data_IF_506404912430
#
_entry.id   IF_506404912430
#
_cell.length_a   1.000
_cell.length_b   1.000
_cell.length_c   1.000
_cell.angle_alpha   90.00
_cell.angle_beta   90.00
_cell.angle_gamma   90.00
#
_symmetry.space_group_name_H-M   'P 1'
#
loop_
_entity.id
_entity.type
_entity.pdbx_description
1 polymer ?
#
# COMPACT_ATOMS: atom_id res chain seq x y z
N UNK A 1 -17.55 9.93 -32.30
CA UNK A 1 -18.36 10.36 -31.33
C UNK A 1 -18.68 11.41 -31.35
N UNK A 2 -18.82 13.04 -32.24
CA UNK A 2 -19.17 13.84 -32.49
C UNK A 2 -20.78 13.25 -32.76
N UNK A 3 -20.38 12.24 -33.85
CA UNK A 3 -22.38 12.16 -34.66
C UNK A 3 -22.95 11.40 -33.40
N UNK A 4 -22.62 10.75 -32.38
CA UNK A 4 -23.25 9.76 -31.53
C UNK A 4 -23.48 10.84 -30.29
N UNK A 5 -22.96 11.96 -30.05
CA UNK A 5 -23.53 12.75 -28.76
C UNK A 5 -24.05 14.26 -29.60
N UNK A 6 -24.89 14.44 -30.19
CA UNK A 6 -25.78 15.61 -30.22
C UNK A 6 -25.18 17.32 -29.01
N UNK A 7 -24.39 17.88 -29.91
CA UNK A 7 -23.97 18.96 -29.14
C UNK A 7 -22.56 18.94 -29.12
N UNK A 8 -22.02 17.96 -28.96
CA UNK A 8 -20.51 17.68 -28.59
C UNK A 8 -19.76 18.27 -29.28
N UNK A 9 -18.69 19.18 -28.64
CA UNK A 9 -17.60 19.43 -30.22
C UNK A 9 -16.05 19.26 -29.08
N UNK A 10 -15.43 18.61 -29.81
CA UNK A 10 -13.98 17.62 -29.37
C UNK A 10 -12.77 18.95 -30.10
N UNK A 11 -12.55 19.37 -29.12
CA UNK A 11 -11.16 20.34 -29.60
C UNK A 11 -10.15 19.81 -29.38
N UNK A 12 -9.30 20.23 -30.05
CA UNK A 12 -7.84 19.58 -30.24
C UNK A 12 -7.47 20.25 -29.10
N UNK A 13 -5.98 19.62 -28.03
CA UNK A 13 -5.40 20.20 -26.68
C UNK A 13 -6.85 20.39 -25.73
N UNK A 14 -7.85 20.64 -25.95
CA UNK A 14 -8.72 21.27 -24.77
C UNK A 14 -9.62 19.85 -24.04
N UNK A 15 -10.25 18.99 -24.84
CA UNK A 15 -11.21 17.92 -24.46
C UNK A 15 -10.29 16.96 -23.91
N UNK A 16 -10.79 16.43 -22.93
CA UNK A 16 -10.33 15.01 -22.34
C UNK A 16 -11.20 14.39 -22.41
N UNK A 17 -11.40 13.04 -22.82
CA UNK A 17 -11.93 11.85 -23.02
C UNK A 17 -11.81 11.04 -21.63
N UNK A 18 -13.09 10.37 -21.06
CA UNK A 18 -13.08 9.47 -19.83
C UNK A 18 -13.91 8.55 -20.65
N UNK A 19 -12.70 7.06 -20.64
CA UNK A 19 -13.29 6.16 -20.64
C UNK A 19 -13.60 5.23 -19.21
N UNK A 20 -14.81 4.88 -18.72
CA UNK A 20 -14.94 4.58 -17.46
C UNK A 20 -15.15 3.07 -17.69
N UNK A 21 -14.58 2.41 -16.92
CA UNK A 21 -14.84 0.61 -16.64
C UNK A 21 -14.08 -0.14 -18.18
N UNK A 22 -13.10 0.46 -18.52
CA UNK A 22 -12.49 0.03 -20.02
C UNK A 22 -12.63 -1.40 -20.24
N UNK A 23 -12.27 -2.51 -19.06
CA UNK A 23 -12.27 -3.74 -19.36
C UNK A 23 -13.83 -3.93 -19.63
N UNK A 24 -14.99 -3.52 -19.73
CA UNK A 24 -15.99 -3.89 -20.26
C UNK A 24 -16.62 -3.66 -21.53
N UNK A 25 -15.17 -2.81 -22.35
CA UNK A 25 -15.24 -2.55 -23.72
C UNK A 25 -13.86 -2.61 -24.49
N UNK A 26 -13.63 -4.18 -24.87
CA UNK A 26 -12.21 -4.86 -25.66
C UNK A 26 -12.15 -3.61 -26.68
N UNK A 27 -12.89 -2.60 -27.31
CA UNK A 27 -12.42 -2.31 -28.64
C UNK A 27 -12.61 -1.10 -28.54
N UNK A 28 -12.58 -0.26 -26.89
CA UNK A 28 -12.50 1.02 -26.37
C UNK A 28 -10.69 0.72 -26.12
N UNK A 29 -10.45 -0.27 -25.38
CA UNK A 29 -9.29 -0.51 -24.85
C UNK A 29 -7.88 -0.65 -25.87
N UNK A 30 -8.14 -1.43 -27.18
CA UNK A 30 -7.90 -1.07 -28.04
C UNK A 30 -7.47 -0.22 -28.98
N UNK A 31 -8.42 1.00 -28.57
CA UNK A 31 -8.56 2.20 -29.61
C UNK A 31 -7.47 3.03 -28.64
N UNK A 32 -7.08 2.86 -27.52
CA UNK A 32 -6.00 3.43 -26.46
C UNK A 32 -4.87 3.53 -27.67
N UNK A 33 -4.29 2.82 -28.19
CA UNK A 33 -3.08 3.19 -28.82
C UNK A 33 -3.85 4.30 -30.24
N UNK A 34 -4.19 4.17 -30.42
CA UNK A 34 -5.42 5.13 -31.81
C UNK A 34 -4.94 6.50 -31.13
N UNK A 35 -5.95 6.74 -30.48
CA UNK A 35 -6.17 7.81 -29.40
C UNK A 35 -4.88 8.23 -29.07
N UNK A 36 -3.29 7.56 -28.65
CA UNK A 36 -2.22 8.01 -28.46
C UNK A 36 -1.93 8.79 -29.74
N UNK A 37 -1.20 8.01 -30.80
CA UNK A 37 -0.85 8.10 -32.15
C UNK A 37 -1.75 9.37 -32.36
N UNK A 38 -3.22 10.10 -32.55
CA UNK A 38 -3.56 10.44 -32.97
C UNK A 38 -3.35 12.17 -32.14
N UNK A 39 -2.89 12.04 -31.08
CA UNK A 39 -2.45 13.00 -30.13
C UNK A 39 -3.32 14.61 -30.13
N UNK A 40 -4.48 14.33 -30.17
CA UNK A 40 -5.15 16.03 -30.42
C UNK A 40 -6.22 15.54 -28.79
N UNK A 41 -6.09 14.72 -28.13
CA UNK A 41 -6.96 14.55 -27.15
C UNK A 41 -6.48 14.19 -25.99
N UNK A 42 -6.44 14.35 -25.12
CA UNK A 42 -6.19 13.90 -23.27
C UNK A 42 -7.26 12.65 -23.05
N UNK A 43 -6.46 11.31 -22.68
CA UNK A 43 -7.56 10.02 -22.58
C UNK A 43 -6.67 9.90 -21.18
N UNK A 44 -7.94 9.35 -20.33
CA UNK A 44 -8.26 8.72 -19.44
C UNK A 44 -8.96 7.66 -19.42
N UNK A 45 -8.14 6.31 -18.98
CA UNK A 45 -9.28 5.42 -18.63
C UNK A 45 -9.24 4.99 -17.05
N UNK A 46 -10.30 4.80 -16.71
CA UNK A 46 -10.81 3.81 -15.38
C UNK A 46 -10.92 2.45 -15.36
N UNK A 47 -10.41 1.64 -14.75
CA UNK A 47 -11.35 0.14 -14.89
C UNK A 47 -10.51 -0.60 -13.18
N UNK A 48 -11.28 -1.46 -12.82
CA UNK A 48 -10.48 -2.36 -11.57
C UNK A 48 -10.06 -3.08 -11.95
N UNK A 49 -8.88 -3.42 -10.44
CA UNK A 49 -7.72 -3.98 -11.32
C UNK A 49 -7.73 -5.56 -11.72
N UNK A 50 -8.81 -6.14 -11.08
CA UNK A 50 -8.94 -7.65 -11.84
C UNK A 50 -9.52 -7.57 -13.47
N UNK A 51 -10.32 -6.81 -13.69
CA UNK A 51 -11.05 -6.37 -14.67
C UNK A 51 -9.87 -6.21 -16.04
N UNK A 52 -9.06 -5.15 -15.58
CA UNK A 52 -7.68 -5.12 -16.33
C UNK A 52 -6.46 -5.66 -16.42
N UNK A 53 -6.48 -6.43 -15.88
CA UNK A 53 -5.54 -7.70 -15.18
C UNK A 53 -5.95 -8.97 -16.03
N UNK A 54 -7.14 -9.02 -16.69
CA UNK A 54 -8.15 -9.85 -17.53
C UNK A 54 -8.49 -10.99 -16.68
N UNK A 55 -9.11 -10.56 -15.12
CA UNK A 55 -9.55 -11.49 -14.69
C UNK A 55 -10.86 -11.87 -14.80
N UNK A 56 -11.97 -12.61 -15.20
CA UNK A 56 -12.88 -13.16 -15.54
C UNK A 56 -13.42 -13.11 -16.62
N UNK A 57 -12.29 -13.53 -17.02
CA UNK A 57 -13.03 -13.66 -19.26
C UNK A 57 -13.27 -15.33 -19.03
N UNK A 58 -13.88 -15.76 -19.12
CA UNK A 58 -14.42 -16.82 -19.40
C UNK A 58 -13.57 -17.59 -20.52
N UNK A 59 -12.81 -18.64 -20.12
CA UNK A 59 -12.03 -19.39 -20.60
C UNK A 59 -12.75 -20.97 -21.68
N UNK A 60 -14.16 -20.27 -22.04
CA UNK A 60 -14.96 -20.96 -22.47
C UNK A 60 -15.31 -20.31 -23.97
N UNK A 61 -14.67 -19.81 -24.46
CA UNK A 61 -14.91 -20.10 -25.77
C UNK A 61 -13.30 -19.30 -26.37
N UNK A 62 -13.14 -20.54 -27.09
CA UNK A 62 -11.78 -20.75 -27.83
C UNK A 62 -13.17 -20.03 -29.40
N UNK A 63 -12.78 -19.07 -29.62
CA UNK A 63 -13.50 -18.14 -30.73
C UNK A 63 -12.15 -18.22 -32.30
N UNK A 64 -12.06 -19.31 -32.25
CA UNK A 64 -11.41 -19.36 -33.68
C UNK A 64 -11.84 -18.28 -34.44
N UNK A 65 -10.69 -17.19 -34.66
CA UNK A 65 -10.93 -16.20 -35.99
C UNK A 65 -11.13 -14.45 -36.08
N UNK A 66 -10.66 -14.44 -34.45
CA UNK A 66 -10.77 -13.26 -34.17
C UNK A 66 -9.94 -12.55 -33.67
N UNK A 67 -9.00 -11.40 -33.75
CA UNK A 67 -7.49 -11.00 -33.49
C UNK A 67 -7.65 -11.18 -31.72
N UNK A 68 -5.80 -11.29 -31.56
CA UNK A 68 -5.67 -11.58 -30.36
C UNK A 68 -5.57 -9.96 -29.41
N UNK A 69 -6.10 -10.05 -28.44
CA UNK A 69 -6.78 -8.76 -27.48
C UNK A 69 -5.10 -8.09 -27.52
N UNK A 70 -4.84 -7.26 -28.21
CA UNK A 70 -3.70 -6.57 -28.18
C UNK A 70 -3.78 -5.56 -26.92
N UNK A 71 -2.94 -5.44 -25.66
CA UNK A 71 -2.73 -4.68 -24.69
C UNK A 71 -2.07 -3.78 -25.41
N UNK A 72 -2.14 -2.26 -25.35
CA UNK A 72 -1.18 -1.59 -26.11
C UNK A 72 -0.18 -0.87 -25.03
N UNK A 73 0.92 -2.04 -25.26
CA UNK A 73 2.29 -2.03 -24.85
C UNK A 73 3.12 -0.56 -25.52
N UNK A 74 3.32 0.36 -24.65
CA UNK A 74 4.23 1.67 -24.70
C UNK A 74 3.14 2.44 -25.15
N UNK A 75 1.83 2.19 -25.21
CA UNK A 75 0.79 3.70 -25.80
C UNK A 75 0.45 4.22 -24.41
N UNK A 76 0.16 3.51 -23.30
CA UNK A 76 -0.44 3.96 -21.90
C UNK A 76 0.47 3.73 -20.81
N UNK A 77 0.12 4.96 -19.80
CA UNK A 77 0.72 4.87 -18.66
C UNK A 77 0.03 4.13 -17.53
N UNK A 78 0.28 3.59 -16.78
CA UNK A 78 -0.96 3.01 -15.70
C UNK A 78 -0.18 3.43 -14.27
N UNK A 79 -1.74 3.98 -13.82
CA UNK A 79 -1.29 4.12 -12.45
C UNK A 79 -2.45 3.65 -11.55
N UNK A 80 -1.80 3.20 -10.36
CA UNK A 80 -2.43 2.61 -9.25
C UNK A 80 -2.96 3.55 -8.74
N UNK A 81 -4.40 3.58 -8.60
CA UNK A 81 -5.22 4.51 -7.57
C UNK A 81 -5.75 3.92 -6.60
N UNK A 82 -4.46 4.33 -5.02
CA UNK A 82 -5.06 3.57 -3.49
C UNK A 82 -6.37 4.78 -3.02
N UNK A 83 -6.51 3.96 -1.75
CA UNK A 83 -7.39 4.92 -0.87
C UNK A 83 -6.57 6.07 -0.51
N UNK A 84 -7.05 7.18 0.05
CA UNK A 84 -6.64 8.01 0.56
C UNK A 84 -5.56 8.23 1.70
N UNK A 85 -4.22 8.70 1.09
CA UNK A 85 -3.19 8.61 2.13
C UNK A 85 -3.67 9.50 2.95
N UNK A 86 -2.75 9.48 4.57
CA UNK A 86 -2.95 10.05 5.61
C UNK A 86 -2.74 11.65 5.39
N UNK A 87 -1.63 12.14 4.32
CA UNK A 87 -2.05 13.55 3.98
C UNK A 87 -3.17 13.66 3.77
N UNK A 88 -3.88 13.11 2.48
CA UNK A 88 -4.82 13.77 1.51
C UNK A 88 -6.07 13.14 3.02
N UNK A 89 -6.06 12.26 4.29
CA UNK A 89 -7.43 12.67 5.42
C UNK A 89 -7.07 13.76 5.66
N UNK A 90 -5.59 13.99 5.77
CA UNK A 90 -5.61 15.47 6.83
C UNK A 90 -6.56 16.33 5.86
N UNK A 91 -6.09 16.97 4.46
CA UNK A 91 -6.88 17.70 3.77
C UNK A 91 -8.00 17.44 3.88
N UNK A 92 -8.97 16.47 3.75
CA UNK A 92 -10.27 16.11 3.97
C UNK A 92 -11.05 16.67 4.85
N UNK A 93 -9.72 16.28 6.57
CA UNK A 93 -10.34 17.17 8.27
C UNK A 93 -9.70 18.71 8.18
N UNK A 94 -9.61 19.20 6.91
CA UNK A 94 -9.57 20.17 6.70
C UNK A 94 -8.15 21.10 7.55
N UNK A 95 -6.86 20.27 7.42
CA UNK A 95 -5.95 20.63 7.85
C UNK A 95 -5.44 21.34 6.89
N UNK A 96 -4.64 22.58 6.96
CA UNK A 96 -3.94 23.34 6.35
C UNK A 96 -2.78 23.07 5.69
N UNK A 97 -2.51 22.99 4.37
CA UNK A 97 -0.87 22.61 3.96
C UNK A 97 0.57 23.62 4.62
N UNK A 98 -0.10 24.88 5.45
CA UNK A 98 0.81 25.68 6.58
C UNK A 98 1.33 24.42 7.64
N UNK A 99 0.12 23.76 8.08
CA UNK A 99 0.14 22.78 9.35
C UNK A 99 1.22 21.62 9.10
N UNK A 100 0.47 21.08 7.72
CA UNK A 100 1.40 19.97 7.16
C UNK A 100 2.82 20.41 6.56
N UNK A 101 3.00 21.43 6.27
CA UNK A 101 4.43 21.89 5.97
C UNK A 101 5.01 21.84 6.61
N UNK A 102 4.88 22.29 7.65
CA UNK A 102 5.35 22.33 9.44
C UNK A 102 5.91 20.55 9.85
N UNK A 103 4.96 20.08 9.69
CA UNK A 103 5.34 18.53 10.11
C UNK A 103 6.16 18.22 9.37
N UNK A 104 6.09 18.69 8.19
CA UNK A 104 7.17 17.55 7.13
C UNK A 104 8.57 18.73 7.20
N UNK A 105 8.59 20.07 7.60
CA UNK A 105 9.73 20.53 8.01
C UNK A 105 10.59 20.05 9.31
N UNK A 106 9.46 19.73 10.36
CA UNK A 106 9.99 19.26 11.41
C UNK A 106 10.90 17.99 10.96
N UNK A 107 9.65 16.87 10.55
CA UNK A 107 10.71 15.26 9.95
C UNK A 107 11.93 15.76 8.88
N UNK A 108 12.43 16.76 8.14
CA UNK A 108 13.72 16.67 7.02
C UNK A 108 14.73 17.17 7.90
N UNK A 109 13.76 18.60 9.30
CA UNK A 109 15.32 18.95 9.70
C UNK A 109 15.71 18.03 11.68
N UNK A 110 14.63 17.23 11.60
CA UNK A 110 14.96 16.14 12.27
C UNK A 110 14.77 16.89 13.81
N UNK A 111 13.66 17.64 14.28
CA UNK A 111 13.32 18.87 15.20
C UNK A 111 11.84 18.07 15.42
N UNK A 112 11.86 18.14 17.07
CA UNK A 112 10.47 18.14 17.54
C UNK A 112 9.32 18.81 17.38
N UNK A 113 7.99 18.16 17.07
CA UNK A 113 7.31 19.10 16.44
C UNK A 113 6.38 19.64 17.79
N UNK A 114 6.13 20.88 17.63
CA UNK A 114 5.24 21.50 18.53
C UNK A 114 4.30 20.78 19.17
N UNK A 115 4.07 20.88 20.52
CA UNK A 115 3.27 19.86 21.12
C UNK A 115 2.04 20.13 21.19
N UNK A 116 1.78 21.05 21.09
CA UNK A 116 -0.09 21.06 20.12
C UNK A 116 -0.31 20.59 19.01
N UNK A 117 0.87 20.38 18.32
CA UNK A 117 0.52 19.87 16.46
C UNK A 117 0.45 18.52 16.61
N UNK A 118 1.55 18.14 18.00
CA UNK A 118 1.79 16.61 18.03
C UNK A 118 0.98 16.13 18.54
N UNK A 119 0.77 16.66 19.60
CA UNK A 119 -1.49 15.78 20.19
C UNK A 119 -2.25 15.01 19.23
N UNK A 120 -2.67 17.22 18.26
CA UNK A 120 -3.48 16.42 17.65
C UNK A 120 -3.32 16.17 16.26
N UNK A 121 -1.87 15.87 15.82
CA UNK A 121 -1.68 15.28 14.79
C UNK A 121 -1.88 13.56 15.25
N UNK A 122 -1.33 12.98 16.43
CA UNK A 122 -1.69 11.53 17.22
C UNK A 122 -2.72 11.76 16.70
N UNK A 123 -4.35 12.30 17.34
CA UNK A 123 -5.43 12.23 17.56
C UNK A 123 -5.83 11.94 15.75
N UNK A 124 -5.39 12.74 14.88
CA UNK A 124 -6.05 12.81 13.75
C UNK A 124 -5.91 11.04 12.78
N UNK A 125 -3.97 10.74 13.63
CA UNK A 125 -3.39 9.42 13.04
C UNK A 125 -4.65 8.65 13.76
N UNK A 126 -4.97 8.22 15.18
CA UNK A 126 -5.76 7.14 15.85
C UNK A 126 -7.18 7.34 15.27
N UNK A 127 -7.81 8.25 14.49
CA UNK A 127 -9.29 8.28 13.90
C UNK A 127 -8.50 8.09 12.10
N UNK A 128 -7.34 8.41 11.52
CA UNK A 128 -7.17 7.48 10.41
C UNK A 128 -7.10 5.85 10.56
N UNK A 129 -6.54 5.13 11.53
CA UNK A 129 -6.38 4.22 11.50
C UNK A 129 -7.74 3.23 12.25
N UNK A 130 -8.89 3.99 12.04
CA UNK A 130 -10.48 3.18 12.18
C UNK A 130 -11.18 3.77 11.17
N UNK A 131 -10.75 4.87 10.79
CA UNK A 131 -11.39 4.78 9.17
C UNK A 131 -10.77 4.06 8.15
N UNK A 132 -9.47 4.35 7.84
CA UNK A 132 -8.84 3.83 6.57
C UNK A 132 -9.13 4.71 5.74
N UNK A 133 -8.93 5.52 4.27
CA UNK A 133 -8.44 5.70 2.95
C UNK A 133 -9.77 5.31 2.47
N UNK A 134 -10.56 4.66 2.25
CA UNK A 134 -11.55 4.58 1.70
C UNK A 134 -12.70 5.22 1.69
N UNK A 135 -12.66 6.12 0.64
CA UNK A 135 -13.56 7.73 0.51
C UNK A 135 -14.88 7.47 0.79
N UNK A 136 -15.73 6.38 1.00
CA UNK A 136 -16.93 6.33 1.06
C UNK A 136 -16.71 6.50 2.65
N UNK A 137 -15.81 5.28 3.12
CA UNK A 137 -15.78 5.65 4.45
C UNK A 137 -15.41 6.70 5.82
N UNK A 138 -14.54 7.80 4.57
CA UNK A 138 -13.87 9.12 5.20
C UNK A 138 -15.35 10.24 4.70
N UNK A 139 -16.23 10.04 3.80
CA UNK A 139 -17.04 11.00 4.20
C UNK A 139 -17.92 10.73 4.74
N UNK A 140 -18.52 9.21 5.12
CA UNK A 140 -19.22 8.91 6.28
C UNK A 140 -18.75 9.13 7.78
N UNK A 141 -17.29 9.28 7.76
CA UNK A 141 -16.81 9.93 8.68
C UNK A 141 -16.98 11.54 9.31
N UNK A 142 -16.77 11.86 8.11
CA UNK A 142 -16.56 13.19 8.04
C UNK A 142 -17.96 13.92 8.27
N UNK A 143 -19.08 13.39 7.95
CA UNK A 143 -20.54 13.74 8.30
C UNK A 143 -20.78 13.49 9.27
N UNK A 144 -20.75 12.22 10.21
CA UNK A 144 -21.46 11.34 11.01
C UNK A 144 -20.88 11.90 12.12
N UNK A 145 -19.27 11.74 12.21
CA UNK A 145 -18.53 11.31 13.23
C UNK A 145 -19.13 10.02 13.97
N UNK A 146 -20.05 9.04 13.37
CA UNK A 146 -20.19 7.67 14.19
C UNK A 146 -19.23 6.81 14.12
N UNK A 147 -18.92 6.25 14.53
CA UNK A 147 -18.07 4.89 14.83
C UNK A 147 -19.50 4.08 14.38
N UNK A 148 -20.71 3.94 14.58
CA UNK A 148 -21.49 2.46 14.91
C UNK A 148 -21.55 2.49 12.42
N UNK A 149 -21.79 3.72 11.69
CA UNK A 149 -22.22 4.28 11.07
C UNK A 149 -21.16 3.67 9.93
N UNK A 150 -19.81 4.39 10.64
CA UNK A 150 -18.65 3.89 9.90
C UNK A 150 -18.29 2.33 9.71
N UNK A 151 -18.55 1.51 10.91
CA UNK A 151 -18.14 0.34 10.87
C UNK A 151 -19.30 -0.88 9.90
N UNK A 152 -20.61 -0.33 9.50
CA UNK A 152 -21.40 -0.59 8.95
C UNK A 152 -20.83 -0.31 7.30
N UNK A 153 -20.60 0.88 6.89
CA UNK A 153 -19.91 1.14 5.57
C UNK A 153 -18.99 0.23 5.27
N UNK A 154 -17.43 0.49 6.71
CA UNK A 154 -16.58 -0.54 6.43
C UNK A 154 -17.18 -1.99 5.89
N UNK A 155 -18.04 -2.59 6.47
CA UNK A 155 -18.56 -4.00 6.96
C UNK A 155 -19.03 -4.33 5.39
N UNK A 156 -20.21 -3.33 4.89
CA UNK A 156 -20.42 -3.12 3.54
C UNK A 156 -19.62 -3.94 2.52
N UNK A 157 -18.43 -2.38 2.39
CA UNK A 157 -17.44 -2.87 1.53
C UNK A 157 -16.83 -4.07 1.81
N UNK A 158 -16.30 -4.80 2.97
CA UNK A 158 -15.69 -6.42 2.69
C UNK A 158 -16.83 -7.17 2.02
N UNK A 159 -18.08 -7.02 2.39
CA UNK A 159 -19.19 -7.76 1.15
C UNK A 159 -18.90 -7.19 0.06
N UNK A 160 -19.14 -6.54 -0.42
CA UNK A 160 -18.70 -5.99 -1.72
C UNK A 160 -17.37 -6.77 -2.41
N UNK A 161 -16.72 -6.49 -1.74
CA UNK A 161 -15.20 -7.17 -1.74
C UNK A 161 -15.48 -8.75 -1.62
N UNK A 162 -15.71 -9.28 -1.24
CA UNK A 162 -16.06 -10.64 -1.05
C UNK A 162 -17.17 -11.23 -2.29
N UNK A 163 -18.19 -10.26 -3.11
CA UNK A 163 -18.67 -10.71 -4.25
C UNK A 163 -17.84 -10.58 -5.58
N UNK A 164 -16.62 -9.81 -5.80
CA UNK A 164 -16.24 -9.43 -6.31
C UNK A 164 -14.93 -10.61 -6.64
N UNK A 165 -14.66 -11.66 -5.56
CA UNK A 165 -14.13 -12.60 -5.11
C UNK A 165 -14.93 -13.65 -6.11
N UNK A 166 -16.15 -13.85 -5.61
CA UNK A 166 -17.22 -14.46 -6.28
C UNK A 166 -17.17 -14.15 -8.04
N UNK A 167 -17.16 -12.77 -8.60
CA UNK A 167 -17.30 -12.10 -9.89
C UNK A 167 -16.21 -12.84 -10.53
N UNK A 168 -14.93 -12.63 -10.46
CA UNK A 168 -13.91 -12.40 -10.86
C UNK A 168 -12.87 -13.46 -10.84
N UNK A 169 -13.17 -14.69 -9.58
CA UNK A 169 -12.28 -15.71 -9.52
C UNK A 169 -13.23 -17.12 -10.05
N UNK A 170 -12.18 -18.32 -10.67
CA UNK A 170 -12.62 -19.51 -10.82
C UNK A 170 -13.30 -19.84 -9.91
N UNK A 171 -14.18 -21.08 -10.20
CA UNK A 171 -15.27 -21.77 -8.85
C UNK A 171 -14.59 -22.76 -8.05
N UNK A 172 -13.22 -23.19 -8.45
CA UNK A 172 -12.51 -23.76 -7.57
C UNK A 172 -11.93 -23.05 -6.18
N UNK A 173 -11.19 -21.81 -7.25
CA UNK A 173 -10.32 -21.21 -6.25
C UNK A 173 -11.21 -19.89 -5.28
N UNK A 174 -12.29 -19.77 -5.83
CA UNK A 174 -13.28 -18.42 -4.62
C UNK A 174 -13.03 -19.23 -3.11
N UNK A 175 -13.58 -20.52 -2.49
CA UNK A 175 -13.25 -20.80 -1.05
C UNK A 175 -11.60 -20.33 -0.42
N UNK A 176 -10.84 -20.45 -1.42
CA UNK A 176 -9.74 -20.64 -1.05
C UNK A 176 -9.09 -19.04 -0.86
N UNK A 177 -9.45 -18.01 -1.77
CA UNK A 177 -9.24 -16.71 -1.65
C UNK A 177 -9.86 -16.26 -0.54
N UNK A 178 -10.94 -17.07 -0.22
CA UNK A 178 -11.83 -15.87 0.87
C UNK A 178 -10.75 -16.64 2.26
N UNK A 179 -10.87 -17.87 2.40
CA UNK A 179 -10.37 -18.42 3.51
C UNK A 179 -8.53 -17.45 3.53
N UNK A 180 -8.08 -17.41 2.77
CA UNK A 180 -6.89 -16.49 2.85
C UNK A 180 -7.56 -15.43 3.20
N UNK A 181 -8.31 -14.39 2.91
CA UNK A 181 -8.53 -13.02 3.52
C UNK A 181 -8.92 -13.31 4.87
N UNK A 182 -9.70 -14.14 5.37
CA UNK A 182 -10.32 -14.06 6.54
C UNK A 182 -9.48 -14.44 7.92
N UNK A 183 -8.24 -15.23 6.89
CA UNK A 183 -7.22 -15.60 7.73
C UNK A 183 -5.92 -14.07 8.21
N UNK A 184 -6.17 -13.42 7.49
CA UNK A 184 -5.30 -12.37 7.77
C UNK A 184 -5.15 -11.40 9.19
N UNK A 185 -6.60 -11.01 9.84
CA UNK A 185 -5.76 -10.76 11.37
C UNK A 185 -5.56 -12.11 11.85
N UNK A 186 -5.70 -13.06 11.83
CA UNK A 186 -5.42 -14.25 12.48
C UNK A 186 -3.77 -14.73 12.45
N UNK A 187 -3.30 -14.01 11.30
CA UNK A 187 -1.60 -13.80 10.76
C UNK A 187 -0.47 -12.56 11.38
N UNK A 188 -1.37 -11.78 11.55
CA UNK A 188 -0.97 -10.58 11.91
C UNK A 188 -0.89 -10.41 13.27
N UNK A 189 -1.93 -11.31 14.13
CA UNK A 189 -1.83 -11.63 15.26
C UNK A 189 -0.67 -12.54 16.46
N UNK A 190 -0.04 -13.10 14.90
CA UNK A 190 1.39 -13.95 15.91
C UNK A 190 2.14 -13.35 15.94
N UNK A 191 3.35 -13.89 16.56
CA UNK A 191 4.79 -13.15 17.11
C UNK A 191 5.22 -13.64 16.20
N UNK A 192 5.14 -14.65 15.14
CA UNK A 192 5.69 -14.69 13.80
C UNK A 192 5.15 -14.55 12.75
N UNK A 193 4.63 -13.21 12.32
CA UNK A 193 3.94 -12.94 11.29
C UNK A 193 4.25 -13.43 9.72
N UNK A 194 5.31 -14.25 9.64
CA UNK A 194 5.42 -15.24 8.23
C UNK A 194 3.88 -15.65 8.11
N UNK A 195 3.74 -15.44 6.70
CA UNK A 195 2.64 -15.88 6.22
C UNK A 195 2.55 -17.69 6.63
N UNK A 196 1.44 -18.42 7.21
CA UNK A 196 1.68 -19.40 7.24
C UNK A 196 0.25 -20.30 6.69
N UNK A 197 0.26 -20.91 5.99
CA UNK A 197 -0.93 -21.60 5.04
C UNK A 197 -1.11 -22.48 6.13
N UNK A 198 -1.12 -23.46 6.92
CA UNK A 198 -1.56 -23.86 7.64
C UNK A 198 -2.35 -22.43 9.01
N UNK A 199 -2.09 -22.02 8.54
CA UNK A 199 -3.58 -20.86 9.92
C UNK A 199 -4.55 -20.58 8.81
N UNK A 200 -4.29 -20.82 7.46
CA UNK A 200 -6.03 -20.63 6.57
C UNK A 200 -6.50 -21.74 6.88
N UNK A 201 -5.95 -22.76 6.67
CA UNK A 201 -6.57 -24.34 7.00
C UNK A 201 -5.58 -25.53 7.55
N UNK A 202 -5.95 -26.09 8.68
CA UNK A 202 -5.33 -27.04 8.99
C UNK A 202 -4.81 -28.05 8.04
N UNK A 203 -3.53 -27.74 7.69
CA UNK A 203 -3.09 -28.92 6.97
C UNK A 203 -2.87 -28.51 5.58
N UNK A 204 -3.24 -27.35 5.45
CA UNK A 204 -3.32 -26.25 3.83
C UNK A 204 -1.57 -26.18 3.36
N UNK A 205 -1.46 -26.14 2.44
CA UNK A 205 -0.27 -25.68 1.72
C UNK A 205 0.12 -24.53 0.68
N UNK A 206 1.09 -24.42 0.28
CA UNK A 206 1.79 -23.58 -0.78
C UNK A 206 1.10 -23.36 -1.87
N UNK A 207 1.14 -24.92 -2.62
CA UNK A 207 0.34 -25.28 -3.74
C UNK A 207 -1.16 -24.77 -4.11
N UNK A 208 -1.93 -24.85 -2.87
CA UNK A 208 -3.55 -24.91 -2.98
C UNK A 208 -3.56 -23.06 -2.91
N UNK A 209 -2.94 -22.53 -2.14
CA UNK A 209 -3.24 -21.25 -1.54
C UNK A 209 -2.29 -19.99 -2.45
N UNK A 210 -1.29 -20.02 -2.64
CA UNK A 210 -0.55 -18.94 -3.54
C UNK A 210 -1.20 -18.62 -4.42
N UNK A 211 -1.87 -18.70 -5.28
CA UNK A 211 -2.80 -18.57 -6.28
C UNK A 211 -3.78 -17.54 -5.79
N UNK A 212 -4.17 -17.60 -4.61
CA UNK A 212 -5.12 -16.83 -3.42
C UNK A 212 -4.87 -15.85 -3.18
N UNK A 213 -3.40 -15.83 -2.75
CA UNK A 213 -2.66 -14.56 -2.01
C UNK A 213 -2.78 -13.92 -3.47
N UNK A 214 -2.01 -14.17 -4.37
CA UNK A 214 -1.87 -13.35 -5.46
C UNK A 214 -2.80 -12.92 -6.66
N UNK A 215 -4.24 -13.54 -6.65
CA UNK A 215 -5.06 -12.62 -6.75
C UNK A 215 -5.30 -11.40 -5.98
N UNK A 216 -5.58 -11.58 -4.44
CA UNK A 216 -5.96 -10.78 -3.34
C UNK A 216 -4.97 -9.40 -3.58
N UNK A 217 -3.96 -9.64 -4.20
CA UNK A 217 -2.42 -8.68 -4.42
C UNK A 217 -2.63 -8.04 -5.76
N UNK A 218 -3.64 -8.66 -6.43
CA UNK A 218 -4.07 -8.20 -7.76
C UNK A 218 -5.54 -7.34 -7.72
N UNK A 219 -6.13 -7.68 -7.09
CA UNK A 219 -6.93 -7.07 -6.54
C UNK A 219 -7.03 -5.47 -6.01
N UNK A 220 -5.58 -5.25 -5.20
CA UNK A 220 -5.33 -4.21 -4.35
C UNK A 220 -5.62 -4.42 -3.16
N UNK A 221 -6.03 -5.63 -2.53
CA UNK A 221 -6.44 -5.78 -1.39
C UNK A 221 -5.64 -6.22 -0.48
N UNK A 222 -4.76 -6.48 -0.68
CA UNK A 222 -3.12 -6.87 0.26
C UNK A 222 -2.09 -6.91 -0.52
N UNK A 223 -1.09 -6.68 0.46
CA UNK A 223 0.40 -6.58 0.02
C UNK A 223 1.27 -7.27 0.50
N UNK A 224 1.99 -8.15 -0.18
CA UNK A 224 2.85 -8.76 0.53
C UNK A 224 4.15 -7.97 1.17
N UNK A 225 4.52 -8.66 2.16
CA UNK A 225 6.31 -8.09 2.67
C UNK A 225 7.28 -9.19 2.61
N UNK A 226 7.93 -8.92 1.71
CA UNK A 226 8.75 -10.09 1.77
C UNK A 226 10.49 -9.93 1.97
N UNK A 227 10.55 -11.66 2.82
CA UNK A 227 12.17 -11.92 3.56
C UNK A 227 12.52 -11.26 2.50
N UNK A 228 14.15 -10.91 2.91
CA UNK A 228 15.36 -10.39 2.42
C UNK A 228 16.58 -11.63 2.80
N UNK A 229 17.39 -11.65 2.02
CA UNK A 229 18.38 -12.67 2.69
C UNK A 229 19.54 -12.03 3.20
N UNK A 230 19.93 -10.73 3.02
CA UNK A 230 20.94 -9.95 3.32
C UNK A 230 20.02 -8.19 3.41
N UNK A 231 20.42 -7.53 3.90
CA UNK A 231 20.10 -6.32 4.62
C UNK A 231 20.49 -5.06 3.39
N UNK A 232 20.63 -5.59 2.59
CA UNK A 232 21.82 -4.52 1.53
C UNK A 232 20.35 -4.46 0.43
N UNK A 233 21.06 -3.35 -0.53
CA UNK A 233 20.06 -2.73 -1.96
C UNK A 233 20.82 -3.80 -3.00
N UNK A 234 20.26 -3.79 -3.90
CA UNK A 234 19.24 -3.35 -4.34
C UNK A 234 17.85 -4.80 -3.42
N UNK A 235 17.60 -3.98 -2.21
CA UNK A 235 16.19 -4.43 -1.44
C UNK A 235 15.62 -6.33 -3.02
N UNK A 236 15.18 -5.66 -3.83
CA UNK A 236 14.21 -6.96 -4.69
C UNK A 236 15.38 -8.06 -5.07
N UNK A 237 16.75 -7.80 -5.42
CA UNK A 237 17.58 -9.01 -5.43
C UNK A 237 17.61 -9.92 -4.44
N UNK A 238 17.66 -9.36 -3.35
CA UNK A 238 17.82 -9.99 -2.66
C UNK A 238 16.56 -10.68 -1.40
N UNK A 239 14.77 -10.49 -1.81
CA UNK A 239 14.05 -10.86 -1.85
C UNK A 239 13.98 -12.27 -1.64
N UNK A 240 13.18 -12.93 -0.76
CA UNK A 240 12.93 -14.94 -0.60
C UNK A 240 11.56 -14.70 -0.65
N UNK A 241 11.04 -15.16 -2.41
CA UNK A 241 9.09 -15.01 -2.48
C UNK A 241 8.68 -16.07 -2.00
N UNK A 242 9.41 -17.09 -1.19
CA UNK A 242 8.65 -18.18 -0.51
C UNK A 242 8.17 -17.76 0.58
N UNK A 243 9.03 -16.90 1.64
CA UNK A 243 8.94 -15.95 2.68
C UNK A 243 8.22 -14.72 2.77
N UNK A 244 7.19 -14.98 2.94
CA UNK A 244 6.31 -13.12 3.30
C UNK A 244 5.56 -13.18 4.32
N UNK A 245 4.85 -11.96 4.69
CA UNK A 245 3.83 -11.53 5.41
C UNK A 245 3.31 -10.57 4.65
N UNK A 246 1.77 -10.74 4.75
CA UNK A 246 0.53 -9.91 4.42
C UNK A 246 0.10 -9.09 4.88
N UNK A 247 0.17 -7.61 4.82
CA UNK A 247 -0.68 -6.42 5.35
C UNK A 247 -1.92 -6.08 4.18
N UNK A 248 -3.26 -5.59 4.80
CA UNK A 248 -4.28 -5.00 3.86
C UNK A 248 -3.35 -3.75 3.29
N UNK A 249 -3.87 -3.39 2.10
CA UNK A 249 -3.49 -2.16 1.25
C UNK A 249 -4.18 -0.71 2.04
N UNK A 250 -5.20 -1.12 3.13
CA UNK A 250 -5.70 0.55 3.73
C UNK A 250 -5.64 -0.97 5.11
N UNK A 251 -5.55 0.25 6.19
CA UNK A 251 -5.83 0.15 7.38
C UNK A 251 -7.20 -0.05 7.62
N UNK A 252 -8.23 0.62 7.36
CA UNK A 252 -9.57 0.39 7.35
C UNK A 252 -10.26 -0.58 7.28
N UNK A 253 -9.47 -1.45 5.82
CA UNK A 253 -10.33 -2.86 5.77
C UNK A 253 -9.39 -3.79 6.43
N UNK A 254 -8.30 -3.60 7.49
CA UNK A 254 -7.93 -4.37 8.92
C UNK A 254 -8.71 -4.38 9.73
N UNK A 255 -9.01 -2.93 10.15
CA UNK A 255 -10.43 -2.68 11.20
C UNK A 255 -11.32 -3.20 10.91
N UNK A 256 -11.86 -3.46 9.67
CA UNK A 256 -13.18 -4.05 9.36
C UNK A 256 -13.40 -5.37 9.89
N UNK A 257 -12.34 -6.31 9.30
CA UNK A 257 -12.22 -7.60 9.86
C UNK A 257 -11.60 -7.82 10.93
N UNK A 258 -11.17 -6.69 12.09
CA UNK A 258 -11.59 -7.30 13.63
C UNK A 258 -12.98 -7.15 14.31
N UNK A 259 -12.93 -7.69 15.18
CA UNK A 259 -14.08 -7.59 16.67
C UNK A 259 -14.91 -6.33 16.25
N UNK A 260 -16.52 -6.48 16.27
CA UNK A 260 -17.22 -5.64 16.83
C UNK A 260 -16.70 -4.46 17.71
N UNK A 261 -16.56 -3.47 18.12
CA UNK A 261 -15.62 -2.70 19.10
C UNK A 261 -14.50 -1.82 19.30
N UNK A 262 -13.99 -3.09 18.73
CA UNK A 262 -12.36 -2.79 18.33
C UNK A 262 -11.93 -0.92 18.27
N UNK A 263 -12.71 -0.81 17.10
CA UNK A 263 -12.75 0.93 17.23
C UNK A 263 -12.95 1.74 18.46
N UNK A 264 -13.38 1.65 18.92
CA UNK A 264 -13.84 2.12 20.49
C UNK A 264 -12.29 1.60 21.46
N UNK A 265 -12.11 0.93 21.81
CA UNK A 265 -11.04 0.51 22.27
C UNK A 265 -9.80 1.36 21.83
N UNK A 266 -9.42 1.56 20.37
CA UNK A 266 -8.33 2.15 19.89
C UNK A 266 -8.75 3.38 20.62
N UNK A 267 -10.07 4.40 20.25
CA UNK A 267 -9.67 5.19 21.07
C UNK A 267 -9.58 5.70 22.32
N UNK A 268 -10.10 4.60 23.21
CA UNK A 268 -9.41 4.65 24.93
C UNK A 268 -8.47 4.24 24.71
N UNK A 269 -7.60 3.52 24.15
CA UNK A 269 -5.91 3.36 23.96
C UNK A 269 -6.00 1.39 25.01
N UNK A 270 -7.54 0.72 25.00
CA UNK A 270 -7.48 -0.65 25.51
C UNK A 270 -6.81 -1.58 24.76
N UNK A 271 -6.48 -1.33 23.52
CA UNK A 271 -6.15 -2.58 22.64
C UNK A 271 -4.57 -2.77 23.23
N UNK A 272 -4.40 -3.92 24.09
CA UNK A 272 -3.27 -4.27 24.36
C UNK A 272 -2.32 -5.43 23.14
N UNK A 273 -3.22 -5.88 23.30
CA UNK A 273 -1.96 -7.41 22.78
C UNK A 273 -2.21 -7.15 20.77
N UNK A 274 -3.00 -6.34 20.24
CA UNK A 274 -3.02 -6.49 18.81
C UNK A 274 -2.45 -5.22 18.39
N UNK A 275 -2.35 -4.00 19.02
CA UNK A 275 -1.81 -2.89 18.91
C UNK A 275 -0.72 -2.70 17.66
N UNK A 276 0.51 -3.85 18.38
CA UNK A 276 1.44 -4.05 17.17
C UNK A 276 1.04 -4.02 15.71
N UNK A 277 0.15 -5.06 15.49
CA UNK A 277 0.12 -5.87 14.20
C UNK A 277 -0.50 -4.45 13.51
N UNK A 278 -1.85 -3.83 14.35
CA UNK A 278 -2.38 -2.60 13.20
C UNK A 278 -1.09 -1.27 13.31
N UNK A 279 -0.14 -1.30 14.19
CA UNK A 279 0.90 -0.35 13.90
C UNK A 279 1.59 -0.66 12.85
N UNK A 280 1.74 -2.06 12.76
CA UNK A 280 2.91 -2.22 11.98
C UNK A 280 1.80 -2.53 9.83
N UNK A 281 0.39 -2.51 10.31
CA UNK A 281 -0.40 -2.46 8.99
C UNK A 281 -0.22 -0.97 8.17
N UNK A 282 -0.39 0.20 9.09
CA UNK A 282 -0.12 1.05 9.40
C UNK A 282 0.76 1.55 8.50
N UNK A 283 2.03 1.32 9.15
CA UNK A 283 3.18 1.39 7.93
C UNK A 283 3.28 0.57 6.96
N UNK A 284 2.84 -0.45 6.57
CA UNK A 284 2.97 -1.18 5.27
C UNK A 284 1.96 -0.33 4.48
N UNK A 285 0.55 0.41 4.68
CA UNK A 285 -0.10 1.45 4.05
C UNK A 285 0.36 2.37 3.95
N UNK A 286 0.90 2.84 4.41
CA UNK A 286 1.96 4.24 4.26
C UNK A 286 2.91 4.19 2.82
N UNK A 287 3.90 2.63 3.11
CA UNK A 287 4.94 2.63 2.45
C UNK A 287 4.12 1.92 0.87
N UNK A 288 2.94 1.33 1.50
CA UNK A 288 2.24 0.76 -0.12
C UNK A 288 1.51 2.26 -1.13
N UNK A 289 0.89 3.21 -0.61
CA UNK A 289 0.52 4.63 -0.99
C UNK A 289 2.11 4.96 -0.96
N UNK A 290 2.89 5.00 -1.01
CA UNK A 290 3.88 6.10 -1.56
C UNK A 290 4.69 4.68 -2.44
N UNK A 291 4.24 4.27 -2.85
CA UNK A 291 4.75 3.45 -4.40
C UNK A 291 5.52 2.26 -3.99
N UNK A 292 6.37 1.70 -2.72
CA UNK A 292 7.36 1.25 -2.55
C UNK A 292 6.46 -0.05 -1.88
N UNK A 293 7.83 -1.01 -2.42
CA UNK A 293 7.21 -2.60 -2.26
C UNK A 293 7.76 -2.43 -0.93
N UNK A 294 7.23 -3.93 -0.35
CA UNK A 294 7.32 -4.18 1.35
C UNK A 294 8.41 -5.04 1.33
N UNK A 295 9.48 -4.76 2.30
CA UNK A 295 10.53 -5.92 2.78
C UNK A 295 10.73 -5.74 4.15
N UNK A 296 11.35 -7.15 4.48
CA UNK A 296 11.17 -7.29 6.40
C UNK A 296 13.03 -8.29 6.24
N UNK A 297 13.10 -8.45 7.43
CA UNK A 297 14.38 -9.33 7.71
C UNK A 297 14.42 -10.12 8.75
N UNK A 298 14.15 -11.34 8.41
CA UNK A 298 14.48 -12.21 9.48
C UNK A 298 14.86 -13.68 9.43
N UNK A 299 15.66 -13.81 10.44
CA UNK A 299 16.17 -15.11 10.70
C UNK A 299 16.02 -16.15 12.00
N UNK A 300 16.24 -17.65 11.44
CA UNK A 300 16.05 -18.82 12.07
C UNK A 300 16.41 -18.73 13.53
N UNK A 301 17.32 -17.41 13.61
CA UNK A 301 18.08 -17.37 14.86
C UNK A 301 16.99 -16.23 15.67
N UNK A 302 16.15 -15.75 14.86
CA UNK A 302 14.59 -15.06 15.68
C UNK A 302 15.51 -13.64 15.84
N UNK A 303 16.05 -13.46 14.82
CA UNK A 303 16.06 -12.09 15.13
C UNK A 303 15.66 -11.36 14.11
N UNK A 304 14.28 -10.41 13.89
CA UNK A 304 13.19 -10.22 13.25
C UNK A 304 13.42 -8.25 12.74
N UNK A 305 13.26 -7.55 11.56
CA UNK A 305 13.05 -5.93 11.84
C UNK A 305 12.38 -6.15 10.87
N UNK A 306 11.52 -4.68 11.51
CA UNK A 306 9.62 -4.92 10.91
C UNK A 306 9.78 -4.56 9.42
N UNK A 307 10.66 -3.08 9.33
CA UNK A 307 10.74 -3.11 7.58
C UNK A 307 12.11 -3.04 7.35
N UNK A 308 12.18 -3.04 6.15
CA UNK A 308 13.59 -2.56 5.27
C UNK A 308 13.07 -1.83 4.25
N UNK A 309 13.74 -0.30 3.99
CA UNK A 309 13.61 0.41 3.24
C UNK A 309 14.28 1.01 2.63
N UNK A 310 14.69 1.68 1.00
CA UNK A 310 15.21 2.53 0.53
C UNK A 310 14.86 3.95 1.02
N UNK A 311 15.56 4.42 1.82
CA UNK A 311 15.74 5.69 2.35
C UNK A 311 17.21 6.85 1.84
N UNK A 312 17.16 7.91 1.52
CA UNK A 312 18.19 8.76 0.94
C UNK A 312 18.55 8.22 0.98
N UNK A 313 18.67 7.05 -0.46
CA UNK A 313 19.61 6.22 -1.41
C UNK A 313 20.62 5.01 -0.37
N UNK A 314 19.90 4.85 0.63
CA UNK A 314 20.76 3.61 1.86
C UNK A 314 19.64 3.07 1.99
N UNK A 315 20.04 1.43 2.44
CA UNK A 315 19.26 0.65 3.07
C UNK A 315 18.77 1.22 4.87
N UNK A 316 17.74 1.71 4.75
CA UNK A 316 17.51 1.39 6.29
C UNK A 316 16.37 0.66 7.33
N UNK A 317 16.78 0.62 8.45
CA UNK A 317 15.53 -0.34 9.04
C UNK A 317 14.42 0.93 9.65
N UNK A 318 13.41 0.65 9.38
CA UNK A 318 12.01 0.73 9.67
C UNK A 318 11.81 -0.27 11.09
N UNK A 319 11.54 0.77 12.22
CA UNK A 319 11.16 -0.25 13.62
C UNK A 319 9.59 0.24 14.06
N UNK A 320 8.77 -0.37 13.90
CA UNK A 320 7.32 0.09 14.53
C UNK A 320 7.00 -0.36 15.86
N UNK A 321 6.85 0.84 17.23
CA UNK A 321 6.73 -0.12 18.57
C UNK A 321 5.37 0.88 19.04
N UNK A 322 4.12 0.08 19.30
CA UNK A 322 3.16 0.16 20.01
C UNK A 322 3.49 0.94 21.26
N UNK A 323 4.82 0.84 21.89
CA UNK A 323 4.51 1.11 22.98
C UNK A 323 5.98 1.78 23.17
N UNK A 324 6.61 2.49 24.56
CA UNK A 324 7.61 2.53 24.48
C UNK A 324 8.76 1.41 25.16
N UNK A 325 9.48 0.53 24.19
CA UNK A 325 10.35 -0.30 24.24
C UNK A 325 11.64 -0.52 23.52
N UNK A 326 12.61 -1.42 24.50
CA UNK A 326 13.79 -1.62 23.33
C UNK A 326 13.83 -2.37 22.06
N UNK A 327 14.10 -1.80 21.06
CA UNK A 327 14.19 -2.85 19.66
C UNK A 327 15.84 -3.51 19.84
N UNK A 328 15.08 -4.67 20.22
CA UNK A 328 16.93 -5.80 20.26
C UNK A 328 17.24 -6.16 18.99
N UNK A 329 16.47 -6.36 18.37
CA UNK A 329 16.67 -6.99 17.14
C UNK A 329 17.64 -5.83 16.16
N UNK A 330 17.11 -5.14 16.29
CA UNK A 330 17.08 -3.72 15.50
C UNK A 330 19.00 -3.33 16.06
N UNK A 331 18.58 -2.94 17.92
CA UNK A 331 20.00 -2.69 18.22
C UNK A 331 21.05 -3.95 17.81
N UNK A 332 21.10 -5.34 17.86
CA UNK A 332 21.66 -5.98 17.71
C UNK A 332 22.35 -5.92 16.03
N UNK A 333 22.04 -5.52 15.05
CA UNK A 333 22.15 -5.04 13.55
C UNK A 333 22.75 -4.08 13.73
N UNK A 334 23.01 -2.84 14.16
CA UNK A 334 23.30 -1.70 14.28
C UNK A 334 24.77 -1.91 14.89
N UNK A 335 25.17 -2.54 16.11
CA UNK A 335 26.03 -2.80 16.57
C UNK A 335 27.06 -4.09 15.72
N UNK A 336 26.37 -4.39 14.81
CA UNK A 336 27.01 -5.53 13.99
C UNK A 336 26.89 -5.20 12.04
N UNK A 337 27.72 -3.91 12.58
CA UNK A 337 27.27 -2.88 10.54
C UNK A 337 27.79 -3.59 9.91
N UNK A 338 29.29 -4.30 10.11
CA UNK A 338 30.21 -5.37 9.58
C UNK A 338 29.42 -6.12 8.94
N UNK A 339 28.69 -6.96 9.06
CA UNK A 339 28.18 -8.13 8.96
C UNK A 339 26.64 -7.93 8.52
N UNK A 340 26.02 -6.70 8.58
CA UNK A 340 24.74 -6.41 7.90
C UNK A 340 24.39 -5.18 7.12
N UNK A 341 25.34 -4.47 6.88
CA UNK A 341 26.12 -3.67 5.98
C UNK A 341 24.72 -2.54 6.18
N UNK A 342 23.94 -2.11 7.18
CA UNK A 342 22.85 -1.59 7.54
C UNK A 342 23.66 -0.07 8.62
N UNK A 343 23.45 0.67 8.00
CA UNK A 343 24.04 1.90 9.24
C UNK A 343 22.89 2.58 9.74
N UNK A 344 21.79 2.93 9.62
CA UNK A 344 20.95 3.87 9.69
C UNK A 344 19.10 3.22 10.21
N UNK A 345 19.06 3.82 11.17
CA UNK A 345 17.27 3.02 11.42
C UNK A 345 16.34 4.22 12.17
N UNK A 346 15.15 4.15 11.40
CA UNK A 346 14.19 5.08 12.09
C UNK A 346 12.86 4.66 13.13
N UNK A 347 12.74 4.78 14.55
CA UNK A 347 12.13 4.05 14.93
C UNK A 347 10.72 4.68 15.14
N UNK A 348 9.73 4.43 14.70
CA UNK A 348 8.39 4.72 14.97
C UNK A 348 7.82 4.64 16.22
N UNK A 349 7.00 5.14 17.15
CA UNK A 349 6.19 5.25 18.05
C UNK A 349 4.90 6.42 18.02
N UNK A 350 4.96 6.39 19.75
CA UNK A 350 4.21 7.41 20.26
C UNK A 350 4.92 8.55 20.42
N UNK A 351 5.99 8.66 21.25
CA UNK A 351 7.25 10.17 21.07
C UNK A 351 7.25 11.19 19.50
N UNK A 352 7.54 11.56 20.40
CA UNK A 352 7.66 13.27 19.13
C UNK A 352 9.42 12.94 18.61
N UNK A 353 9.86 13.61 17.33
CA UNK A 353 10.95 14.06 16.75
C UNK A 353 11.86 13.63 17.67
N UNK A 354 13.22 12.82 17.76
CA UNK A 354 14.43 13.20 18.59
C UNK A 354 15.18 11.70 18.18
N UNK A 355 16.31 11.30 18.88
CA UNK A 355 17.06 10.38 18.76
C UNK A 355 17.62 9.32 20.22
N UNK A 356 17.65 7.83 20.02
CA UNK A 356 17.79 7.10 20.81
C UNK A 356 19.72 6.57 20.24
N UNK A 357 20.40 7.47 20.63
CA UNK A 357 21.98 7.27 20.32
C UNK A 357 21.68 7.68 18.37
N UNK A 358 22.33 6.95 17.68
CA UNK A 358 22.38 7.06 16.48
C UNK A 358 20.80 6.75 15.54
N UNK A 359 19.86 6.11 16.50
CA UNK A 359 18.31 5.82 15.38
C UNK A 359 17.86 7.18 15.59
N UNK A 360 17.37 7.54 14.62
CA UNK A 360 16.21 8.37 14.54
C UNK A 360 14.83 8.05 15.05
N UNK A 361 14.13 8.78 15.81
CA UNK A 361 12.64 8.09 16.41
C UNK A 361 12.12 9.36 15.57
N UNK A 362 10.90 8.72 15.37
CA UNK A 362 9.74 10.08 14.90
C UNK A 362 8.32 9.13 15.50
N UNK A 363 7.34 10.10 15.66
CA UNK A 363 6.25 9.79 16.14
C UNK A 363 5.58 8.93 14.77
N UNK A 364 4.07 7.94 14.81
CA UNK A 364 3.44 7.18 13.91
C UNK A 364 3.11 7.90 12.64
N UNK A 365 2.94 9.29 12.68
CA UNK A 365 2.19 9.96 11.97
C UNK A 365 3.03 10.19 10.66
N UNK A 366 4.58 10.27 10.83
CA UNK A 366 5.56 10.77 10.42
C UNK A 366 5.76 9.59 8.81
N UNK A 367 5.37 8.48 9.44
CA UNK A 367 5.39 7.26 8.89
C UNK A 367 5.04 7.44 7.17
N UNK A 368 4.24 8.26 6.48
CA UNK A 368 4.19 8.44 5.42
C UNK A 368 5.18 9.65 4.66
N UNK A 369 5.98 10.08 5.22
CA UNK A 369 6.81 10.63 4.99
C UNK A 369 8.05 10.15 4.54
N UNK A 370 8.26 8.99 5.11
CA UNK A 370 9.43 7.85 4.72
C UNK A 370 9.14 7.55 2.88
N UNK A 371 9.56 8.06 2.54
CA UNK A 371 9.85 7.74 0.83
C UNK A 371 11.08 8.26 0.28
N UNK A 372 11.49 7.62 -0.34
CA UNK A 372 12.91 7.91 -1.04
C UNK A 372 12.20 8.95 -2.28
N UNK A 373 13.44 10.22 -2.16
CA UNK A 373 12.97 11.13 -3.67
C UNK A 373 14.05 10.36 -4.38
N UNK A 374 13.71 10.31 -5.50
CA UNK A 374 14.38 10.09 -7.17
C UNK A 374 14.91 11.21 -7.08
N UNK A 375 16.34 11.46 -6.80
CA UNK A 375 16.97 12.57 -7.35
C UNK A 375 17.05 12.76 -8.51
N UNK A 376 16.68 13.99 -8.84
CA UNK A 376 16.88 14.72 -10.61
C UNK A 376 18.21 14.29 -10.48
N UNK A 377 18.48 13.17 -10.84
CA UNK A 377 19.85 12.48 -11.64
C UNK A 377 19.80 12.40 -12.63
N UNK A 378 20.28 14.04 -13.41
CA UNK A 378 20.30 14.09 -14.59
C UNK A 378 21.83 12.70 -14.84
N UNK A 379 21.23 12.26 -16.19
CA UNK A 379 22.41 11.40 -16.18
C UNK A 379 23.54 12.50 -17.55
N UNK A 380 24.45 12.24 -17.11
CA UNK A 380 25.20 13.62 -17.60
C UNK A 380 25.75 13.25 -18.98
N UNK A 381 25.72 14.45 -19.81
CA UNK A 381 26.50 13.63 -21.05
C UNK A 381 27.62 13.40 -21.78
N UNK A 382 28.25 11.75 -22.39
CA UNK A 382 28.88 11.63 -22.32
C UNK A 382 29.93 12.25 -23.28
N UNK A 383 30.92 12.82 -22.90
CA UNK A 383 32.05 13.53 -23.73
C UNK A 383 32.57 12.65 -24.77
N UNK A 384 31.87 12.69 -25.83
CA UNK A 384 32.18 12.11 -27.34
C UNK A 384 33.33 12.13 -28.08
N UNK A 385 34.52 13.93 -27.47
CA UNK A 385 35.27 14.72 -28.43
C UNK A 385 36.53 13.43 -28.36
N UNK A 386 36.52 12.58 -27.14
CA UNK A 386 37.77 11.53 -26.94
C UNK A 386 37.82 10.50 -27.77
N UNK A 387 36.71 10.59 -28.84
CA UNK A 387 36.37 9.27 -29.70
C UNK A 387 36.46 9.66 -31.43
N UNK A 388 37.29 10.94 -31.17
CA UNK A 388 37.50 11.39 -32.39
C UNK A 388 38.74 11.51 -32.78
N UNK A 389 39.64 9.87 -33.10
CA UNK A 389 40.73 9.81 -33.45
C UNK A 389 40.95 10.57 -34.99
#
# INVERSE_FOLDING_TARGET
LSALIPGSRFISGKTCIILDEIQECKEARTALKSFHIDGRFDVIATGSLLGVKGYGKNKKKKDEGKGQDSVPVGYETVIDMYPLDFEEFLWANGISDAVIGSVKSCFENEQAVPEGIHKAMMELLYRYVIVGGLPEVVNCFLETKNIELIYKVQHNLITEYEEDMVKYADDADKPHIRECFESIPKQLAKENKKFQYSVVKKGGRASQYIGSIQWLEDAGIVRRCYNTQITELPLEGNSIKECFKVYTTDIGILMAMLDYGTQADILKGNLLGYKGAIFENLMADFLCKSGQKLYYFHKDSGLELDFLVRFKGECVILEVKAKSGKAKSMTTVLKNKDVYHVKNAIKLGQYNVGHEGEVLTIPLYMGFLVKDKIADAIIPDVDLSLLII
#
